data_IF_342524344032
#
_entry.id   IF_342524344032
#
_cell.length_a   1.000
_cell.length_b   1.000
_cell.length_c   1.000
_cell.angle_alpha   90.00
_cell.angle_beta   90.00
_cell.angle_gamma   90.00
#
_symmetry.space_group_name_H-M   'P 1'
#
loop_
_entity.id
_entity.type
_entity.pdbx_description
1 polymer ?
#
# COMPACT_ATOMS: atom_id res chain seq x y z
N UNK A 1 -30.92 9.20 -13.58
CA UNK A 1 -30.76 9.36 -13.25
C UNK A 1 -30.02 9.40 -12.82
N UNK A 2 -29.15 9.36 -13.34
CA UNK A 2 -28.29 9.09 -13.03
C UNK A 2 -27.38 9.19 -12.29
N UNK A 3 -27.90 10.17 -11.45
CA UNK A 3 -27.53 10.27 -10.61
C UNK A 3 -26.66 9.57 -9.96
N UNK A 4 -26.78 8.36 -10.15
CA UNK A 4 -26.05 7.32 -9.63
C UNK A 4 -24.54 7.59 -9.60
N UNK A 5 -23.95 8.22 -10.06
CA UNK A 5 -22.56 8.60 -10.56
C UNK A 5 -22.25 9.02 -8.63
N UNK A 6 -22.57 8.18 -7.49
CA UNK A 6 -21.80 8.76 -6.66
C UNK A 6 -21.20 8.39 -6.21
N UNK A 7 -20.05 8.92 -5.63
CA UNK A 7 -18.84 7.80 -5.15
C UNK A 7 -19.18 6.47 -4.28
N UNK A 8 -18.50 5.74 -4.88
CA UNK A 8 -18.47 4.95 -3.44
C UNK A 8 -17.16 4.86 -2.88
N UNK A 9 -16.94 5.30 -2.50
CA UNK A 9 -15.27 5.65 -1.82
C UNK A 9 -15.84 4.93 -0.75
N UNK A 10 -14.83 4.16 -0.44
CA UNK A 10 -14.89 3.41 1.18
C UNK A 10 -13.58 3.11 1.48
N UNK A 11 -13.72 2.88 3.15
CA UNK A 11 -11.74 2.54 3.45
C UNK A 11 -12.10 1.89 4.57
N UNK A 12 -11.84 1.05 4.88
CA UNK A 12 -11.59 0.00 6.03
C UNK A 12 -10.32 -0.02 6.84
N UNK A 13 -9.87 0.76 8.02
CA UNK A 13 -8.98 1.04 8.42
C UNK A 13 -8.97 -0.64 10.05
N UNK A 14 -7.86 -1.29 9.44
CA UNK A 14 -7.67 -1.77 11.33
C UNK A 14 -6.47 -1.73 12.14
N UNK A 15 -6.39 -1.80 13.02
CA UNK A 15 -5.04 -1.49 13.55
C UNK A 15 -4.65 -3.32 14.18
N UNK A 16 -3.27 -3.47 14.17
CA UNK A 16 -3.08 -4.82 14.96
C UNK A 16 -2.20 -4.29 16.40
N UNK A 17 -2.97 -4.34 17.48
CA UNK A 17 -2.33 -3.97 18.89
C UNK A 17 -1.01 -4.72 18.93
N UNK A 18 -0.51 -5.79 18.05
CA UNK A 18 -0.04 -6.55 19.14
C UNK A 18 1.41 -6.10 18.11
N UNK A 19 1.68 -5.51 17.02
CA UNK A 19 2.60 -5.24 16.07
C UNK A 19 2.40 -3.38 15.90
N UNK A 20 1.40 -3.01 15.93
CA UNK A 20 1.19 -1.49 15.53
C UNK A 20 0.96 -1.70 14.18
N UNK A 21 0.93 -2.69 13.26
CA UNK A 21 0.26 -2.43 11.60
C UNK A 21 -0.72 -1.95 11.49
N UNK A 22 -0.82 -1.31 10.87
CA UNK A 22 -2.32 -0.43 10.15
C UNK A 22 -2.61 -1.36 8.84
N UNK A 23 -3.56 -1.76 9.01
CA UNK A 23 -4.05 -2.65 7.66
C UNK A 23 -5.29 -2.11 6.91
N UNK A 24 -4.86 -1.36 5.69
CA UNK A 24 -5.96 -0.71 4.79
C UNK A 24 -6.62 -1.49 3.58
N UNK A 25 -8.08 -1.44 3.95
CA UNK A 25 -8.60 -1.98 2.74
C UNK A 25 -9.57 -0.61 1.81
N UNK A 26 -9.26 -0.59 0.55
CA UNK A 26 -10.22 1.07 0.31
C UNK A 26 -10.30 1.03 -0.99
N UNK A 27 -11.35 1.72 -1.58
CA UNK A 27 -11.80 2.18 -2.90
C UNK A 27 -12.07 3.74 -3.22
N UNK A 28 -11.60 3.65 -4.23
CA UNK A 28 -11.71 5.20 -4.60
C UNK A 28 -12.15 4.96 -6.09
N UNK A 29 -12.84 6.43 -6.04
CA UNK A 29 -13.20 6.22 -7.33
C UNK A 29 -12.81 8.17 -7.95
N UNK A 30 -11.78 8.74 -8.84
CA UNK A 30 -11.48 9.99 -9.36
C UNK A 30 -10.29 10.30 -8.69
N UNK A 31 -9.93 11.34 -7.50
CA UNK A 31 -9.05 11.88 -6.82
C UNK A 31 -9.20 11.00 -5.05
N UNK A 32 -8.15 10.31 -5.09
CA UNK A 32 -7.90 9.51 -3.85
C UNK A 32 -7.18 10.43 -2.84
N UNK A 33 -6.41 11.04 -3.19
CA UNK A 33 -5.53 11.54 -1.74
C UNK A 33 -4.77 12.46 -2.65
N UNK A 34 -4.25 13.53 -1.27
CA UNK A 34 -2.98 14.57 -2.45
C UNK A 34 -1.74 14.28 -1.78
N UNK A 35 -0.59 14.75 -2.53
CA UNK A 35 0.39 14.09 -2.12
C UNK A 35 0.89 13.94 -0.48
N UNK A 36 1.26 13.21 0.22
CA UNK A 36 1.95 13.17 1.08
C UNK A 36 2.52 12.17 1.48
N UNK A 37 3.47 12.10 2.65
CA UNK A 37 4.53 11.11 3.30
C UNK A 37 3.96 10.50 4.43
N UNK A 38 4.34 9.60 5.02
CA UNK A 38 4.34 8.64 6.15
C UNK A 38 5.45 8.07 6.47
N UNK A 39 5.57 7.98 7.67
CA UNK A 39 6.95 7.53 8.37
C UNK A 39 6.86 5.76 8.45
N UNK A 40 5.90 5.49 8.10
CA UNK A 40 5.72 3.93 8.13
C UNK A 40 6.30 3.55 6.59
N UNK A 41 7.00 1.88 6.21
CA UNK A 41 6.96 1.25 5.52
C UNK A 41 5.36 0.82 4.56
N UNK A 42 5.31 1.11 3.56
CA UNK A 42 3.73 1.01 2.93
C UNK A 42 4.29 -0.09 1.91
N UNK A 43 3.79 -1.11 2.13
CA UNK A 43 3.48 -2.85 1.62
C UNK A 43 2.23 -2.74 1.16
N UNK A 44 1.68 -3.20 -0.36
CA UNK A 44 0.41 -3.25 -0.74
C UNK A 44 0.24 -3.85 -2.18
N UNK A 45 -0.94 -4.17 -2.48
CA UNK A 45 -1.44 -4.92 -3.69
C UNK A 45 -2.58 -4.28 -4.24
N UNK A 46 -2.91 -3.71 -5.83
CA UNK A 46 -3.47 -3.22 -6.27
C UNK A 46 -4.73 -4.85 -6.87
N UNK A 47 -6.00 -4.45 -6.36
CA UNK A 47 -6.89 -5.94 -6.16
C UNK A 47 -7.96 -5.75 -7.38
N UNK A 48 -8.34 -4.21 -8.04
CA UNK A 48 -9.20 -4.23 -8.73
C UNK A 48 -9.29 -3.00 -9.46
N UNK A 49 -9.18 -2.45 -11.01
CA UNK A 49 -9.11 -1.32 -11.75
C UNK A 49 -7.49 -0.95 -11.81
N UNK A 50 -7.48 0.21 -11.90
CA UNK A 50 -6.27 0.91 -12.28
C UNK A 50 -6.15 1.89 -10.96
N UNK A 51 -4.93 2.03 -10.53
CA UNK A 51 -4.46 3.17 -9.53
C UNK A 51 -3.35 3.50 -10.23
N UNK A 52 -2.99 5.16 -10.09
CA UNK A 52 -2.18 6.01 -10.86
C UNK A 52 -2.02 6.75 -9.52
N UNK A 53 -0.35 6.73 -9.66
CA UNK A 53 0.36 7.51 -8.38
C UNK A 53 1.50 8.30 -8.76
N UNK A 54 2.11 9.15 -8.51
CA UNK A 54 3.23 10.00 -8.06
C UNK A 54 3.84 9.56 -7.11
N UNK A 55 5.07 9.20 -7.54
CA UNK A 55 6.08 8.47 -6.29
C UNK A 55 7.42 8.35 -6.89
N UNK A 56 8.80 9.84 -6.63
CA UNK A 56 10.05 9.25 -7.01
C UNK A 56 10.01 10.59 -8.48
N UNK A 57 9.18 11.61 -8.54
CA UNK A 57 8.95 12.06 -9.39
C UNK A 57 8.93 11.54 -10.64
N UNK A 58 7.95 10.30 -10.31
CA UNK A 58 7.56 9.15 -11.57
C UNK A 58 5.92 9.05 -11.35
N UNK A 59 5.31 9.04 -12.52
CA UNK A 59 3.81 8.19 -12.59
C UNK A 59 4.10 7.13 -12.90
N UNK A 60 3.20 6.15 -11.66
CA UNK A 60 3.32 4.68 -11.77
C UNK A 60 2.14 4.67 -11.83
N UNK A 61 1.41 3.45 -12.91
CA UNK A 61 0.18 3.02 -13.29
C UNK A 61 0.61 1.11 -12.32
N UNK A 62 -0.22 0.93 -11.36
CA UNK A 62 -0.50 -0.48 -10.75
C UNK A 62 -2.05 -0.96 -11.34
N UNK A 63 -1.98 -2.00 -11.49
CA UNK A 63 -3.42 -3.30 -12.19
C UNK A 63 -3.32 -3.65 -10.78
N UNK A 64 -4.49 -5.36 -11.12
CA UNK A 64 -4.28 -5.92 -10.24
C UNK A 64 -3.36 -7.18 -10.34
N UNK A 65 -2.43 -7.48 -8.77
CA UNK A 65 -1.59 -7.93 -9.08
C UNK A 65 -0.63 -7.65 -8.29
N UNK A 66 -0.37 -6.62 -9.06
CA UNK A 66 0.87 -5.68 -8.83
C UNK A 66 1.34 -4.91 -7.39
N UNK A 67 2.11 -5.54 -6.65
CA UNK A 67 2.91 -4.85 -5.47
C UNK A 67 3.24 -3.55 -5.40
N UNK A 68 3.42 -2.90 -4.86
CA UNK A 68 3.91 -1.54 -4.11
C UNK A 68 4.34 -1.26 -3.10
N UNK A 69 5.75 -0.78 -2.89
CA UNK A 69 6.51 -0.75 -2.40
C UNK A 69 6.84 0.91 -1.73
N UNK A 70 6.45 1.53 -0.88
CA UNK A 70 6.95 2.85 -0.78
C UNK A 70 7.38 2.90 0.77
N UNK A 71 8.78 3.19 0.57
CA UNK A 71 9.35 3.22 1.60
C UNK A 71 9.51 4.54 2.70
N UNK A 72 9.97 4.83 4.01
CA UNK A 72 9.44 5.87 5.13
C UNK A 72 9.81 7.09 3.88
N UNK A 73 9.08 8.12 4.49
CA UNK A 73 9.20 9.19 3.83
C UNK A 73 8.97 9.70 2.71
N UNK A 74 8.86 8.60 1.97
CA UNK A 74 8.78 8.91 0.07
C UNK A 74 6.95 9.61 -0.18
N UNK A 75 7.23 10.91 -0.79
CA UNK A 75 5.55 11.36 -1.26
C UNK A 75 5.35 10.67 -2.29
N UNK A 76 3.75 10.66 -1.93
CA UNK A 76 3.12 10.12 -3.03
C UNK A 76 1.43 10.77 -3.19
N UNK A 77 0.91 10.17 -3.80
CA UNK A 77 -0.49 10.23 -4.12
C UNK A 77 -1.52 9.69 -4.74
N UNK A 78 -2.51 10.30 -5.22
CA UNK A 78 -3.23 8.73 -5.64
C UNK A 78 -4.41 8.97 -6.64
N UNK A 79 -5.00 8.18 -7.57
CA UNK A 79 -5.87 8.85 -8.11
C UNK A 79 -6.24 7.42 -9.13
N UNK A 80 -7.90 7.86 -9.39
CA UNK A 80 -8.08 6.21 -10.37
C UNK A 80 -7.87 7.42 -11.72
N UNK A 81 -7.52 6.52 -13.07
CA UNK A 81 -7.79 7.38 -13.90
C UNK A 81 -9.52 6.51 -14.92
N UNK A 82 -9.50 5.70 -14.28
CA UNK A 82 -10.81 5.14 -14.46
C UNK A 82 -12.27 4.98 -14.17
N UNK A 83 -13.19 5.76 -14.33
CA UNK A 83 -14.25 5.73 -13.56
C UNK A 83 -14.87 4.77 -12.77
N UNK A 84 -14.21 3.52 -13.30
CA UNK A 84 -14.63 2.08 -11.75
C UNK A 84 -14.17 2.42 -10.77
N UNK A 85 -13.02 3.12 -10.43
CA UNK A 85 -11.98 3.30 -9.51
C UNK A 85 -11.09 2.03 -9.81
N UNK A 86 -10.50 2.34 -8.07
CA UNK A 86 -9.19 1.13 -8.06
C UNK A 86 -9.44 0.60 -6.45
N UNK A 87 -9.26 -0.68 -6.13
CA UNK A 87 -9.18 -1.31 -4.81
C UNK A 87 -8.22 -1.90 -4.58
N UNK A 88 -7.55 -1.04 -3.22
CA UNK A 88 -6.40 -1.81 -3.05
C UNK A 88 -6.36 -2.48 -1.45
N UNK A 89 -5.62 -3.02 -1.07
CA UNK A 89 -4.76 -3.64 0.01
C UNK A 89 -3.38 -3.15 0.48
N UNK A 90 -3.27 -2.36 1.77
CA UNK A 90 -1.86 -1.64 2.19
C UNK A 90 -1.85 -2.17 3.45
N UNK A 91 -0.68 -2.73 3.78
CA UNK A 91 -0.07 -2.69 4.87
C UNK A 91 0.89 -1.29 5.72
N UNK A 92 0.67 -0.64 6.66
CA UNK A 92 1.43 0.02 7.19
C UNK A 92 2.50 0.04 7.93
N UNK A 93 3.49 -0.51 7.71
CA UNK A 93 4.47 -1.34 8.72
C UNK A 93 5.14 -0.28 9.68
N UNK A 94 4.84 -0.40 10.86
CA UNK A 94 6.07 0.74 11.72
C UNK A 94 7.38 0.11 11.38
N UNK A 95 8.41 1.42 11.70
CA UNK A 95 9.91 1.11 11.17
C UNK A 95 10.56 0.42 12.14
N UNK A 96 9.91 0.73 13.72
CA UNK A 96 10.44 -0.49 14.89
C UNK A 96 10.07 -1.85 14.51
N UNK A 97 8.79 -2.24 13.68
CA UNK A 97 8.37 -3.37 13.40
C UNK A 97 9.36 -4.15 12.69
N UNK A 98 9.85 -3.41 11.41
CA UNK A 98 10.40 -3.72 10.78
C UNK A 98 12.25 -4.02 10.94
N UNK A 99 12.39 -2.89 11.18
CA UNK A 99 13.44 -3.25 12.16
C UNK A 99 14.01 -4.47 12.83
N UNK A 100 13.08 -4.51 14.03
CA UNK A 100 13.28 -6.01 14.62
C UNK A 100 12.71 -7.12 13.81
N UNK A 101 12.31 -7.02 12.95
CA UNK A 101 11.88 -8.51 12.06
C UNK A 101 13.00 -8.72 11.20
N UNK A 102 14.14 -7.52 10.86
CA UNK A 102 15.12 -7.32 9.77
C UNK A 102 16.64 -7.97 10.77
N UNK A 103 16.30 -7.61 11.96
CA UNK A 103 17.83 -8.03 13.01
C UNK A 103 17.38 -9.56 13.68
N UNK A 104 15.89 -9.52 13.84
CA UNK A 104 15.79 -11.49 13.89
C UNK A 104 16.06 -12.09 13.07
N UNK A 105 16.27 -11.86 11.24
CA UNK A 105 16.58 -12.61 10.41
C UNK A 105 18.42 -12.47 10.13
N UNK A 106 19.08 -10.98 10.85
CA UNK A 106 20.30 -11.19 10.65
C UNK A 106 20.52 -10.63 9.58
N UNK A 107 19.40 -9.18 8.95
CA UNK A 107 19.73 -8.72 7.57
C UNK A 107 19.95 -7.38 8.12
N UNK A 108 20.31 -6.95 9.74
CA UNK A 108 20.81 -5.64 9.79
C UNK A 108 19.03 -4.46 10.06
N UNK A 109 19.46 -3.38 10.36
CA UNK A 109 17.74 -2.93 10.47
C UNK A 109 17.57 -1.98 9.38
N UNK A 110 16.22 -1.42 9.89
CA UNK A 110 15.38 -0.64 8.90
C UNK A 110 16.15 0.44 7.57
N UNK A 111 17.51 1.37 8.42
CA UNK A 111 17.79 1.86 7.69
C UNK A 111 18.21 1.37 6.19
N UNK A 112 18.56 0.05 6.09
CA UNK A 112 19.49 -0.34 5.17
C UNK A 112 18.24 -0.45 3.80
N UNK A 113 17.14 -0.33 4.24
CA UNK A 113 15.69 -0.16 2.99
C UNK A 113 15.64 1.39 2.68
N UNK A 114 16.31 2.48 3.41
CA UNK A 114 16.75 3.52 2.29
C UNK A 114 17.06 3.55 1.29
N UNK A 115 16.19 3.48 0.44
CA UNK A 115 16.54 3.29 -1.16
C UNK A 115 17.10 1.71 -1.89
N UNK A 116 16.77 1.41 -0.99
CA UNK A 116 16.83 -0.51 -1.30
C UNK A 116 15.51 -0.65 -2.23
N UNK A 117 14.99 0.13 -2.49
CA UNK A 117 13.53 0.05 -3.24
C UNK A 117 13.86 0.06 -4.58
N UNK A 118 14.30 -0.81 -5.39
CA UNK A 118 14.47 0.06 -7.88
C UNK A 118 13.36 -0.28 -7.60
N UNK A 119 12.35 -0.33 -7.25
CA UNK A 119 10.63 -0.15 -8.05
C UNK A 119 9.95 -0.14 -7.16
N UNK A 120 9.23 0.71 -6.98
CA UNK A 120 7.80 1.19 -6.54
C UNK A 120 6.65 0.14 -6.91
N UNK A 121 6.61 -0.36 -8.00
CA UNK A 121 6.04 -1.26 -8.65
C UNK A 121 6.60 -2.38 -8.61
N UNK A 122 6.18 -3.66 -8.82
CA UNK A 122 6.47 -5.08 -9.21
C UNK A 122 5.79 -5.88 -9.66
N UNK A 123 5.94 -6.69 -10.68
CA UNK A 123 5.24 -7.78 -10.86
C UNK A 123 5.33 -9.14 -10.48
N UNK A 124 5.70 -9.29 -9.00
CA UNK A 124 6.82 -10.84 -8.31
C UNK A 124 5.51 -10.94 -7.78
N UNK A 125 5.03 -12.18 -8.50
CA UNK A 125 3.53 -12.72 -7.77
C UNK A 125 3.15 -13.43 -6.45
N UNK A 126 5.18 -13.53 -6.02
CA UNK A 126 5.20 -14.74 -4.49
C UNK A 126 5.11 -12.90 -3.85
N UNK A 127 5.65 -11.77 -3.73
CA UNK A 127 6.10 -11.04 -3.30
C UNK A 127 4.59 -10.46 -3.05
N UNK A 128 3.51 -10.34 -4.20
CA UNK A 128 1.98 -10.01 -3.94
C UNK A 128 1.42 -10.72 -3.42
N UNK A 129 1.37 -12.25 -3.51
CA UNK A 129 0.70 -13.29 -2.82
C UNK A 129 1.05 -13.19 -0.89
N UNK A 130 2.35 -13.03 -1.09
CA UNK A 130 3.07 -13.12 1.01
C UNK A 130 2.16 -11.59 1.21
N UNK A 131 2.10 -10.57 0.38
CA UNK A 131 1.43 -9.10 0.79
C UNK A 131 -0.07 -9.43 1.36
N UNK A 132 -0.84 -10.20 0.22
CA UNK A 132 -2.23 -10.63 0.51
C UNK A 132 -2.05 -11.48 1.91
N UNK A 133 -1.63 -12.37 2.06
CA UNK A 133 -1.65 -13.32 3.02
C UNK A 133 -1.31 -12.64 4.35
N UNK A 134 -0.71 -11.89 4.61
CA UNK A 134 -0.61 -10.88 5.82
C UNK A 134 -1.41 -10.01 5.57
N UNK A 135 -2.35 -9.37 4.61
CA UNK A 135 -2.98 -8.40 4.86
C UNK A 135 -4.29 -9.35 5.50
N UNK A 136 -4.84 -10.06 5.06
CA UNK A 136 -5.93 -11.37 5.81
C UNK A 136 -5.80 -11.41 6.63
N UNK A 137 -4.49 -11.82 7.38
CA UNK A 137 -4.27 -12.43 8.70
C UNK A 137 -4.36 -11.19 9.51
N UNK A 138 -4.50 -10.13 9.24
CA UNK A 138 -4.19 -8.95 10.29
C UNK A 138 -5.53 -8.10 10.10
N UNK A 139 -6.26 -7.92 8.93
CA UNK A 139 -7.09 -7.25 8.54
C UNK A 139 -8.63 -7.55 9.17
N UNK A 140 -8.56 -9.51 9.23
CA UNK A 140 -9.61 -9.69 9.26
C UNK A 140 -9.93 -10.29 11.00
N UNK A 141 -8.49 -9.85 11.73
CA UNK A 141 -8.51 -9.46 12.97
C UNK A 141 -8.45 -11.35 13.89
N UNK A 142 -7.86 -11.95 13.04
CA UNK A 142 -7.65 -13.47 13.38
C UNK A 142 -6.35 -13.61 14.30
#
# INVERSE_FOLDING_TARGET
MASNHQHKDWLELRRDDETGIESVNAHFQGHAYDPHDHDEMLVGVTQQGLQRFHCHRSLHTSRPGRAMLIEPGAVHDGHAPQAEGFTYAMLYLPQRWVSDAMSRRGLGDASVLEGAFHSTLTDDPMLATAIHQAFFALHQGE
#
